data_IF_489433661835
#
_entry.id   IF_489433661835
#
_cell.length_a   1.000
_cell.length_b   1.000
_cell.length_c   1.000
_cell.angle_alpha   90.00
_cell.angle_beta   90.00
_cell.angle_gamma   90.00
#
_symmetry.space_group_name_H-M   'P 1'
#
loop_
_entity.id
_entity.type
_entity.pdbx_description
1 polymer ?
#
# COMPACT_ATOMS: atom_id res chain seq x y z
N UNK A 1 2.52 58.67 0.19
CA UNK A 1 2.42 57.74 0.57
C UNK A 1 2.06 56.47 0.40
N UNK A 2 2.68 55.47 0.25
CA UNK A 2 1.32 54.20 -0.83
C UNK A 2 1.14 52.99 0.38
N UNK A 3 0.07 52.60 0.65
CA UNK A 3 -0.11 51.57 1.28
C UNK A 3 -1.01 50.45 0.32
N UNK A 4 -0.29 49.12 -0.47
CA UNK A 4 -0.65 48.19 -0.49
C UNK A 4 -0.84 47.47 0.04
N UNK A 5 -2.24 46.84 -0.01
CA UNK A 5 -3.30 45.54 0.78
C UNK A 5 -2.37 44.44 0.39
N UNK A 6 -1.08 43.79 1.55
CA UNK A 6 -0.56 42.41 1.33
C UNK A 6 -1.55 41.32 1.40
N UNK A 7 -2.00 40.76 -0.40
CA UNK A 7 -2.44 39.47 -0.12
C UNK A 7 -2.04 38.64 0.48
N UNK A 8 -2.47 38.04 1.49
CA UNK A 8 -1.93 37.00 2.15
C UNK A 8 -2.01 35.81 1.31
N UNK A 9 -1.90 35.03 0.43
CA UNK A 9 -2.26 33.97 -0.30
C UNK A 9 -1.75 32.78 0.59
N UNK A 10 -3.16 32.17 0.81
CA UNK A 10 -3.28 31.41 1.89
C UNK A 10 -2.67 29.81 1.13
N UNK A 11 -1.31 29.71 1.84
CA UNK A 11 -0.56 28.10 1.14
C UNK A 11 -2.05 26.98 1.12
N UNK A 12 -2.17 26.18 0.08
CA UNK A 12 -3.44 25.27 0.11
C UNK A 12 -3.15 23.85 0.90
N UNK A 13 -4.31 24.07 1.82
CA UNK A 13 -4.06 22.81 2.81
C UNK A 13 -3.78 21.48 2.30
N UNK A 14 -2.72 20.91 2.64
CA UNK A 14 -2.70 19.32 1.80
C UNK A 14 -3.73 18.62 2.81
N UNK A 15 -4.36 18.06 2.04
CA UNK A 15 -5.39 16.72 2.49
C UNK A 15 -4.63 15.37 2.58
N UNK A 16 -5.11 14.53 3.33
CA UNK A 16 -4.34 13.31 3.40
C UNK A 16 -4.18 12.07 2.69
N UNK A 17 -4.76 13.18 1.59
CA UNK A 17 -5.14 12.15 -0.09
C UNK A 17 -3.76 12.47 -0.87
N UNK A 18 -2.95 13.69 -0.29
CA UNK A 18 -1.38 14.14 -0.72
C UNK A 18 -0.71 13.26 -0.34
N UNK A 19 -0.84 12.88 0.71
CA UNK A 19 0.01 11.91 1.42
C UNK A 19 0.48 10.84 0.74
N UNK A 20 1.67 10.44 -0.04
CA UNK A 20 2.28 9.33 -0.68
C UNK A 20 1.98 8.02 -0.28
N UNK A 21 2.01 8.04 1.12
CA UNK A 21 1.45 7.01 1.70
C UNK A 21 -0.13 6.40 1.75
N UNK A 22 -0.70 7.26 1.42
CA UNK A 22 -2.51 7.53 1.20
C UNK A 22 -2.42 6.10 0.59
N UNK A 23 -3.73 5.10 0.54
CA UNK A 23 -3.95 3.85 0.16
C UNK A 23 -3.76 3.87 -1.28
N UNK A 24 -4.58 4.84 -1.98
CA UNK A 24 -4.52 5.07 -3.74
C UNK A 24 -3.33 5.50 -4.04
N UNK A 25 -2.36 5.85 -2.98
CA UNK A 25 -1.44 6.48 -3.64
C UNK A 25 -0.41 5.47 -3.73
N UNK A 26 -0.38 4.32 -3.07
CA UNK A 26 0.15 3.35 -2.56
C UNK A 26 0.16 2.37 -3.95
N UNK A 27 -1.29 2.24 -3.94
CA UNK A 27 -2.20 0.94 -5.26
C UNK A 27 -1.31 2.03 -6.74
N UNK A 28 -1.87 3.46 -6.85
CA UNK A 28 -1.22 4.03 -8.16
C UNK A 28 0.17 3.84 -8.83
N UNK A 29 0.68 3.61 -7.51
CA UNK A 29 2.11 3.48 -7.69
C UNK A 29 2.78 1.86 -7.64
N UNK A 30 1.87 0.93 -7.53
CA UNK A 30 2.39 0.05 -7.46
C UNK A 30 1.85 -0.61 -8.83
N UNK A 31 0.78 -0.18 -9.13
CA UNK A 31 0.10 -0.28 -10.52
C UNK A 31 1.11 0.03 -11.96
N UNK A 32 1.59 1.29 -11.68
CA UNK A 32 2.27 2.12 -12.63
C UNK A 32 3.36 1.05 -12.72
N UNK A 33 4.26 0.73 -11.49
CA UNK A 33 5.18 -0.06 -11.45
C UNK A 33 5.18 -1.35 -12.44
N UNK A 34 4.18 -2.37 -11.81
CA UNK A 34 3.73 -3.24 -12.41
C UNK A 34 3.52 -2.95 -14.47
N UNK A 35 2.85 -2.08 -14.50
CA UNK A 35 3.13 -1.81 -16.20
C UNK A 35 3.88 -1.27 -16.83
N UNK A 36 4.84 -0.81 -16.15
CA UNK A 36 6.24 -0.18 -16.52
C UNK A 36 7.58 -1.42 -16.23
N UNK A 37 6.92 -2.89 -15.87
CA UNK A 37 7.59 -3.90 -15.99
C UNK A 37 6.77 -4.96 -16.97
N UNK A 38 5.92 -4.58 -17.92
CA UNK A 38 5.43 -5.49 -18.48
C UNK A 38 4.05 -6.48 -18.09
N UNK A 39 3.66 -5.77 -17.18
CA UNK A 39 2.58 -6.80 -16.48
C UNK A 39 1.48 -5.81 -17.35
N UNK A 40 0.36 -6.97 -17.53
CA UNK A 40 -0.95 -6.14 -17.69
C UNK A 40 -1.94 -6.00 -16.81
N UNK A 41 -2.44 -4.90 -16.72
CA UNK A 41 -3.65 -4.73 -15.21
C UNK A 41 -4.65 -5.31 -15.71
N UNK A 42 -5.36 -6.77 -15.34
CA UNK A 42 -6.37 -7.18 -15.04
C UNK A 42 -7.85 -6.33 -14.82
N UNK A 43 -7.46 -5.87 -13.56
CA UNK A 43 -8.25 -5.30 -12.42
C UNK A 43 -7.13 -4.19 -11.58
N UNK A 44 -7.67 -3.64 -11.14
CA UNK A 44 -7.79 -2.02 -9.91
C UNK A 44 -8.85 -1.62 -9.38
N UNK A 45 -8.96 -2.03 -7.93
CA UNK A 45 -9.81 -1.82 -7.15
C UNK A 45 -10.40 -0.12 -7.02
N UNK A 46 -11.13 0.05 -7.43
CA UNK A 46 -11.35 1.99 -7.02
C UNK A 46 -11.69 2.23 -5.61
N UNK A 47 -10.45 2.04 -5.23
CA UNK A 47 -10.40 2.99 -3.39
C UNK A 47 -11.43 3.86 -3.30
N UNK A 48 -12.17 4.93 -4.12
CA UNK A 48 -12.50 5.70 -3.38
C UNK A 48 -14.08 5.02 -3.13
N UNK A 49 -14.32 4.12 -3.65
CA UNK A 49 -16.15 3.16 -3.75
C UNK A 49 -16.15 2.45 -2.68
N UNK A 50 -14.96 2.05 -1.62
CA UNK A 50 -14.90 0.83 -1.10
C UNK A 50 -15.84 -0.42 -1.36
N UNK A 51 -15.79 -1.01 -3.11
CA UNK A 51 -15.59 -1.91 -3.17
C UNK A 51 -15.28 -2.83 -2.69
N UNK A 52 -16.01 -4.62 -2.00
CA UNK A 52 -15.05 -5.67 -1.79
C UNK A 52 -14.32 -6.61 -3.28
N UNK A 53 -13.30 -6.65 -3.51
CA UNK A 53 -12.09 -7.08 -4.41
C UNK A 53 -10.97 -7.16 -3.82
N UNK A 54 -9.83 -7.71 -5.21
CA UNK A 54 -8.54 -7.95 -4.79
C UNK A 54 -8.42 -6.22 -5.11
N UNK A 55 -7.22 -5.71 -4.66
CA UNK A 55 -6.77 -4.32 -4.82
C UNK A 55 -6.32 -4.17 -6.41
N UNK A 56 -5.36 -4.96 -6.68
CA UNK A 56 -4.35 -4.94 -7.84
C UNK A 56 -4.33 -6.42 -8.43
N UNK A 57 -5.42 -6.88 -9.34
CA UNK A 57 -4.68 -7.77 -10.21
C UNK A 57 -3.88 -7.80 -11.60
N UNK A 58 -3.00 -8.54 -11.32
CA UNK A 58 -2.11 -8.39 -12.98
C UNK A 58 -2.01 -9.47 -13.27
N UNK A 59 -1.51 -9.94 -14.77
CA UNK A 59 -0.63 -10.76 -15.48
C UNK A 59 0.49 -10.67 -16.37
N UNK A 60 0.78 -12.02 -16.21
CA UNK A 60 2.17 -11.48 -17.19
C UNK A 60 1.83 -13.01 -18.03
N UNK A 61 1.28 -12.64 -19.15
CA UNK A 61 0.63 -13.56 -19.95
C UNK A 61 1.73 -14.30 -20.73
N UNK A 62 2.26 -13.85 -21.29
CA UNK A 62 3.80 -14.16 -21.86
C UNK A 62 4.69 -15.75 -21.21
N UNK A 63 4.49 -15.30 -19.83
CA UNK A 63 4.79 -15.86 -18.67
C UNK A 63 4.15 -17.01 -17.79
N UNK A 64 3.07 -16.62 -18.31
CA UNK A 64 1.56 -17.59 -17.58
C UNK A 64 1.91 -16.91 -16.25
N UNK A 65 2.02 -16.08 -15.76
CA UNK A 65 2.37 -15.64 -14.33
C UNK A 65 0.91 -14.90 -14.21
N UNK A 66 -0.03 -15.05 -12.67
CA UNK A 66 -0.37 -14.22 -12.22
C UNK A 66 -0.33 -13.99 -10.81
N UNK A 67 -0.55 -12.47 -10.82
CA UNK A 67 -0.22 -11.50 -9.35
C UNK A 67 -1.23 -10.83 -8.85
N UNK A 68 -1.06 -11.36 -7.76
CA UNK A 68 -2.53 -10.32 -6.69
C UNK A 68 -2.16 -9.71 -5.53
N UNK A 69 -2.51 -8.25 -5.83
CA UNK A 69 -1.73 -7.83 -4.87
C UNK A 69 -2.99 -7.15 -3.41
N UNK A 70 -2.74 -7.33 -2.63
CA UNK A 70 -3.32 -6.60 -1.21
C UNK A 70 -3.07 -5.44 -0.87
N UNK A 71 -3.29 -4.09 -0.84
CA UNK A 71 -2.52 -3.20 -0.57
C UNK A 71 -2.98 -2.10 0.83
N UNK A 72 -2.39 -1.54 1.25
CA UNK A 72 -2.56 -0.80 2.66
C UNK A 72 -2.16 0.62 2.47
N UNK A 73 -2.70 1.40 2.90
CA UNK A 73 -1.75 3.04 3.62
C UNK A 73 -1.42 3.11 4.49
N UNK A 74 -1.14 3.85 4.88
CA UNK A 74 -0.57 4.49 6.49
C UNK A 74 -1.33 5.42 6.78
N UNK A 75 -1.71 5.49 8.35
CA UNK A 75 -3.10 6.33 9.02
C UNK A 75 -2.28 7.45 9.30
N UNK A 76 -2.75 8.53 8.39
CA UNK A 76 -2.39 9.82 8.63
C UNK A 76 -2.61 10.53 10.44
N UNK A 77 -1.57 11.48 10.58
CA UNK A 77 -1.65 11.58 12.26
C UNK A 77 -3.37 12.69 12.32
N UNK A 78 -3.55 13.18 11.43
CA UNK A 78 -4.72 14.34 10.94
C UNK A 78 -5.94 13.85 10.31
N UNK A 79 -7.25 14.66 10.74
CA UNK A 79 -8.57 14.38 10.47
C UNK A 79 -8.42 15.09 8.97
N UNK A 80 -9.32 14.20 8.21
CA UNK A 80 -9.42 14.41 6.96
C UNK A 80 -10.73 15.30 6.90
N UNK A 81 -11.84 15.37 7.82
CA UNK A 81 -13.09 16.00 7.90
C UNK A 81 -12.69 17.90 7.96
N UNK A 82 -13.16 18.17 7.09
CA UNK A 82 -13.15 19.62 7.07
C UNK A 82 -13.60 19.85 8.52
N UNK A 83 -14.37 19.75 9.22
CA UNK A 83 -14.84 19.94 10.33
C UNK A 83 -13.98 20.10 11.41
N UNK A 84 -12.83 19.08 11.20
CA UNK A 84 -12.01 18.83 12.39
C UNK A 84 -10.42 19.46 12.09
N UNK A 85 -10.76 19.93 10.88
CA UNK A 85 -9.28 20.06 10.38
C UNK A 85 -8.20 21.24 10.94
N UNK A 86 -7.20 20.38 10.85
CA UNK A 86 -6.03 20.98 12.07
C UNK A 86 -5.96 20.16 13.07
N UNK A 87 -6.95 19.18 13.69
CA UNK A 87 -7.05 18.31 14.78
C UNK A 87 -6.19 16.81 14.42
N UNK A 88 -5.11 16.72 15.64
CA UNK A 88 -4.83 15.10 15.78
C UNK A 88 -5.42 14.43 15.90
N UNK A 89 -5.31 13.26 15.32
CA UNK A 89 -6.46 12.16 15.69
C UNK A 89 -6.04 11.07 16.99
N UNK A 90 -7.21 10.90 17.77
CA UNK A 90 -7.27 10.67 19.49
C UNK A 90 -5.97 9.32 19.04
N UNK A 91 -6.85 8.69 18.23
CA UNK A 91 -5.82 6.47 18.37
C UNK A 91 -4.35 7.06 17.29
N UNK A 92 -3.71 6.41 18.08
CA UNK A 92 -2.04 6.89 17.21
C UNK A 92 -2.13 6.05 16.35
N UNK A 93 -1.46 6.47 15.12
CA UNK A 93 -1.61 5.87 13.96
C UNK A 93 -0.66 4.25 14.35
N UNK A 94 0.26 4.56 15.03
CA UNK A 94 1.08 2.51 15.22
C UNK A 94 0.00 1.73 15.68
N UNK A 95 -1.20 1.95 16.46
CA UNK A 95 -2.01 0.89 16.56
C UNK A 95 -3.39 0.65 15.65
N UNK A 96 -3.50 1.92 14.77
CA UNK A 96 -4.38 1.60 13.45
C UNK A 96 -3.71 0.61 11.87
N UNK A 97 -2.10 0.76 12.05
CA UNK A 97 -1.53 0.54 11.52
C UNK A 97 -1.26 -1.41 11.74
N UNK A 98 -1.10 -1.52 12.81
CA UNK A 98 -1.63 -2.89 13.38
C UNK A 98 -2.30 -3.50 12.83
N UNK A 99 -3.97 -2.91 13.36
CA UNK A 99 -4.90 -4.01 12.30
C UNK A 99 -5.11 -3.83 11.33
N UNK A 100 -4.48 -2.55 10.37
CA UNK A 100 -4.60 -2.43 8.83
C UNK A 100 -3.75 -3.58 8.46
N UNK A 101 -2.35 -3.76 9.06
CA UNK A 101 -1.39 -5.22 8.82
C UNK A 101 -2.18 -6.24 8.87
N UNK A 102 -2.81 -6.85 10.44
CA UNK A 102 -3.64 -7.60 10.51
C UNK A 102 -4.48 -8.07 9.28
N UNK A 103 -5.69 -7.25 8.81
CA UNK A 103 -6.19 -7.57 7.75
C UNK A 103 -5.89 -7.68 6.68
N UNK A 104 -4.67 -7.10 5.90
CA UNK A 104 -3.75 -7.24 4.86
C UNK A 104 -3.41 -8.83 4.76
N UNK A 105 -2.88 -9.56 5.58
CA UNK A 105 -2.19 -10.81 6.08
C UNK A 105 -3.74 -11.70 6.03
N UNK A 106 -4.64 -11.57 6.16
CA UNK A 106 -5.75 -12.37 6.94
C UNK A 106 -6.28 -12.65 5.40
N UNK A 107 -6.77 -10.98 4.36
CA UNK A 107 -7.10 -11.25 3.33
C UNK A 107 -6.30 -11.85 2.31
N UNK A 108 -4.96 -11.68 2.45
CA UNK A 108 -4.08 -12.23 1.44
C UNK A 108 -4.00 -13.84 1.65
N UNK A 109 -4.00 -14.04 3.02
CA UNK A 109 -4.42 -15.85 3.17
C UNK A 109 -6.00 -16.64 2.43
N UNK A 110 -6.65 -15.50 2.61
CA UNK A 110 -7.96 -16.01 1.93
C UNK A 110 -7.58 -16.42 -0.08
N UNK A 111 -6.71 -15.10 -0.51
CA UNK A 111 -6.58 -15.12 -2.13
C UNK A 111 -5.82 -16.33 -2.23
N UNK A 112 -4.63 -16.54 -1.55
CA UNK A 112 -3.88 -17.63 -1.67
C UNK A 112 -4.58 -18.84 -1.71
N UNK A 113 -5.77 -19.32 -1.21
CA UNK A 113 -6.66 -20.75 -1.12
C UNK A 113 -7.44 -20.47 -2.29
N UNK A 114 -7.77 -19.18 -2.60
CA UNK A 114 -9.05 -19.09 -4.27
C UNK A 114 -7.98 -19.27 -5.24
N UNK A 115 -6.74 -19.05 -5.35
CA UNK A 115 -5.86 -19.20 -6.19
C UNK A 115 -4.30 -19.18 -5.93
N UNK A 116 -4.32 -20.67 -5.71
CA UNK A 116 -3.31 -21.01 -5.27
C UNK A 116 -1.95 -21.05 -6.60
N UNK A 117 -1.97 -20.94 -7.56
CA UNK A 117 -1.04 -20.61 -8.06
C UNK A 117 -0.60 -19.53 -8.39
N UNK A 118 -1.41 -18.22 -8.09
CA UNK A 118 -1.39 -16.94 -8.11
C UNK A 118 -0.52 -16.57 -6.82
N UNK A 119 0.78 -15.76 -7.70
CA UNK A 119 1.73 -14.84 -6.64
C UNK A 119 1.08 -13.74 -5.90
N UNK A 120 0.32 -14.01 -4.66
CA UNK A 120 0.25 -12.73 -3.69
C UNK A 120 1.00 -12.26 -3.41
N UNK A 121 0.93 -10.86 -3.42
CA UNK A 121 1.63 -9.72 -2.45
C UNK A 121 0.85 -9.05 -1.68
N UNK A 122 1.68 -8.41 -0.52
CA UNK A 122 1.08 -7.10 0.35
C UNK A 122 2.47 -6.31 -0.09
N UNK A 123 1.02 -5.08 -0.26
CA UNK A 123 1.84 -4.06 -1.09
C UNK A 123 1.51 -2.70 0.37
N UNK A 124 2.68 -2.48 0.99
CA UNK A 124 2.54 -1.49 2.22
C UNK A 124 3.57 -0.49 2.10
N UNK A 125 3.04 0.83 1.97
CA UNK A 125 4.15 2.07 2.51
C UNK A 125 4.93 1.80 3.47
N UNK A 126 7.12 2.20 3.14
CA UNK A 126 7.56 1.21 3.57
C UNK A 126 7.89 2.92 5.77
N UNK A 127 6.88 1.99 6.36
CA UNK A 127 7.16 2.38 7.79
C UNK A 127 7.86 1.83 8.68
N UNK A 128 8.69 2.19 10.11
CA UNK A 128 8.96 1.14 10.97
C UNK A 128 8.24 0.68 11.32
N UNK A 129 6.87 0.84 11.83
CA UNK A 129 5.68 0.26 12.23
C UNK A 129 5.47 -1.41 11.49
N UNK A 130 5.30 -1.22 10.52
CA UNK A 130 4.98 -2.22 9.56
C UNK A 130 6.16 -3.09 9.34
N UNK A 131 7.50 -2.31 9.45
CA UNK A 131 8.50 -3.29 9.50
C UNK A 131 8.57 -4.16 10.64
N UNK A 132 8.36 -4.14 11.59
CA UNK A 132 8.75 -4.42 12.82
C UNK A 132 7.40 -5.23 13.01
N UNK A 133 6.04 -5.20 12.20
CA UNK A 133 5.03 -6.39 12.35
C UNK A 133 5.86 -7.54 11.64
N UNK A 134 6.11 -7.02 10.47
CA UNK A 134 7.01 -7.81 9.67
C UNK A 134 7.54 -9.19 9.79
N UNK A 135 9.00 -8.59 10.88
CA UNK A 135 9.67 -9.38 11.44
C UNK A 135 9.06 -10.56 12.35
N UNK A 136 8.28 -9.69 13.11
CA UNK A 136 7.04 -11.19 13.41
C UNK A 136 6.86 -12.53 12.98
N UNK A 137 6.14 -12.16 11.36
CA UNK A 137 5.16 -12.97 10.95
C UNK A 137 5.90 -13.57 9.55
N UNK A 138 7.45 -12.80 9.11
CA UNK A 138 8.50 -13.19 8.19
C UNK A 138 8.66 -14.43 7.69
N UNK A 139 8.54 -15.35 8.96
CA UNK A 139 9.08 -16.89 8.38
C UNK A 139 7.72 -17.62 8.23
N UNK A 140 6.51 -17.32 8.36
CA UNK A 140 5.32 -17.60 8.20
C UNK A 140 5.03 -16.93 6.75
N UNK A 141 5.22 -15.81 6.69
CA UNK A 141 4.87 -15.82 4.98
C UNK A 141 6.15 -16.17 3.67
N UNK A 142 7.60 -16.76 4.73
CA UNK A 142 8.19 -16.88 3.52
C UNK A 142 7.85 -18.42 3.14
N UNK A 143 7.56 -19.48 4.11
CA UNK A 143 6.94 -20.34 4.04
C UNK A 143 5.83 -20.80 3.20
N UNK A 144 4.87 -20.02 3.41
CA UNK A 144 3.67 -19.33 2.43
C UNK A 144 4.18 -19.16 1.15
N UNK A 145 5.31 -18.18 0.37
CA UNK A 145 5.66 -17.98 -0.09
C UNK A 145 4.90 -16.93 -1.02
N UNK A 146 4.53 -16.00 0.20
CA UNK A 146 4.24 -14.52 -0.07
C UNK A 146 5.24 -13.48 -0.10
N UNK A 147 4.97 -12.58 -0.81
CA UNK A 147 5.92 -11.54 -1.13
C UNK A 147 5.19 -10.61 -0.52
N UNK A 148 6.38 -9.44 0.60
CA UNK A 148 5.90 -8.00 0.46
C UNK A 148 6.93 -6.84 -0.14
N UNK A 149 6.01 -5.84 -0.60
CA UNK A 149 6.51 -5.01 -1.43
C UNK A 149 6.19 -3.44 -1.06
N UNK A 150 7.22 -3.14 -0.35
CA UNK A 150 7.86 -1.82 0.35
C UNK A 150 7.37 -0.65 -0.64
N UNK A 151 6.56 0.20 -0.69
CA UNK A 151 6.35 1.35 -1.38
C UNK A 151 7.01 2.34 -0.47
N UNK A 152 8.49 2.51 -0.96
CA UNK A 152 8.88 4.51 -0.82
C UNK A 152 7.98 5.47 -1.30
N UNK A 153 8.30 6.76 -1.50
CA UNK A 153 8.23 7.57 -2.00
C UNK A 153 8.93 7.81 -3.46
N UNK A 154 9.94 7.28 -3.54
CA UNK A 154 10.75 7.65 -4.90
C UNK A 154 10.80 5.96 -5.35
N UNK A 155 10.96 4.54 -4.48
CA UNK A 155 10.92 3.42 -5.07
C UNK A 155 10.07 2.53 -5.25
N UNK A 156 10.16 1.32 -5.06
CA UNK A 156 9.69 -0.13 -4.66
C UNK A 156 10.76 -1.00 -4.11
N UNK A 157 10.65 -1.51 -2.90
CA UNK A 157 11.52 -2.21 -2.75
C UNK A 157 10.85 -3.91 -2.03
N UNK A 158 11.52 -5.14 -2.67
CA UNK A 158 10.79 -6.14 -2.69
C UNK A 158 11.44 -7.24 -1.61
N UNK A 159 10.51 -7.86 -1.13
CA UNK A 159 10.77 -9.24 -0.01
C UNK A 159 10.13 -10.18 -0.68
N UNK A 160 10.72 -11.26 -1.04
CA UNK A 160 12.13 -11.64 -1.09
C UNK A 160 12.53 -10.79 -1.56
N UNK A 161 14.35 -10.25 -1.97
CA UNK A 161 14.68 -9.79 -2.54
C UNK A 161 15.01 -10.54 -3.42
N UNK A 162 14.71 -10.50 -4.55
CA UNK A 162 14.67 -11.70 -5.95
C UNK A 162 16.32 -11.89 -6.09
N UNK A 163 17.12 -12.63 -4.86
CA UNK A 163 18.56 -13.38 -5.22
C UNK A 163 18.28 -14.41 -3.85
N UNK A 164 17.23 -15.30 -3.41
CA UNK A 164 17.53 -16.29 -2.31
C UNK A 164 17.52 -17.52 -3.64
N UNK A 165 18.63 -18.48 -3.36
CA UNK A 165 18.64 -19.72 -4.20
C UNK A 165 17.51 -20.35 -3.39
N UNK A 166 16.38 -21.03 -4.15
CA UNK A 166 15.89 -21.83 -3.19
C UNK A 166 16.70 -22.87 -2.59
N UNK A 167 16.58 -22.80 -1.07
CA UNK A 167 17.51 -23.92 -0.36
C UNK A 167 16.66 -25.35 -0.99
N UNK A 168 17.65 -26.36 -1.24
CA UNK A 168 16.77 -27.17 -1.61
C UNK A 168 17.16 -28.06 -0.61
#
# INVERSE_FOLDING_TARGET
MTHRPSNKVSSPKKSAQDEWFWEGNVQKKLANHLRKNGWELVSVANTASRQQGIDIHAEKKKEGKTLLIEVKGYPSEMYNDPKRSGEKKKTPPTLQAGHWYSHAILKSMRLRTEDPEAQIVIGLPDFKRYRDLFTETESSLKKLKFQVWWVKKRKIEKWPTSDAPAQQ
#
